data_IF_170065244184
#
_entry.id   IF_170065244184
#
_cell.length_a   1.000
_cell.length_b   1.000
_cell.length_c   1.000
_cell.angle_alpha   90.00
_cell.angle_beta   90.00
_cell.angle_gamma   90.00
#
_symmetry.space_group_name_H-M   'P 1'
#
loop_
_entity.id
_entity.type
_entity.pdbx_description
1 polymer ?
#
# COMPACT_ATOMS: atom_id res chain seq x y z
N UNK A 1 1.59 9.12 -23.20
CA UNK A 1 1.85 8.52 -22.73
C UNK A 1 1.02 7.83 -21.14
N UNK A 2 0.03 6.83 -21.44
CA UNK A 2 -0.92 6.47 -19.86
C UNK A 2 -0.07 5.65 -18.89
N UNK A 3 -0.46 5.79 -17.78
CA UNK A 3 0.23 5.12 -16.25
C UNK A 3 -0.72 4.49 -16.08
N UNK A 4 -0.14 3.32 -15.57
CA UNK A 4 -1.70 2.16 -14.95
C UNK A 4 -0.89 2.04 -13.26
N UNK A 5 -1.58 3.10 -12.33
CA UNK A 5 -1.39 2.94 -11.26
C UNK A 5 -2.17 1.84 -10.36
N UNK A 6 -1.83 1.00 -10.11
CA UNK A 6 -3.00 -0.33 -9.23
C UNK A 6 -3.42 -0.15 -7.42
N UNK A 7 -4.52 -0.04 -7.49
CA UNK A 7 -4.80 -0.25 -6.01
C UNK A 7 -4.98 -1.54 -5.15
N UNK A 8 -4.24 -1.60 -4.60
CA UNK A 8 -4.18 -3.14 -3.88
C UNK A 8 -4.66 -2.95 -2.36
N UNK A 9 -5.69 -1.78 -2.10
CA UNK A 9 -6.18 -1.95 -0.86
C UNK A 9 -7.40 -3.05 -0.23
N UNK A 10 -8.13 -3.50 -1.34
CA UNK A 10 -9.05 -4.81 -0.84
C UNK A 10 -8.33 -6.08 -0.86
N UNK A 11 -6.87 -6.22 -1.63
CA UNK A 11 -6.10 -7.65 -1.15
C UNK A 11 -5.60 -7.48 0.50
N UNK A 12 -5.42 -6.56 1.04
CA UNK A 12 -5.10 -6.58 2.64
C UNK A 12 -6.64 -6.72 3.32
N UNK A 13 -7.86 -6.45 2.65
CA UNK A 13 -8.93 -6.38 3.17
C UNK A 13 -9.51 -7.45 3.29
N UNK A 14 -9.23 -8.72 2.53
CA UNK A 14 -9.85 -9.49 2.08
C UNK A 14 -8.71 -10.33 2.83
N UNK A 15 -6.99 -10.53 3.45
CA UNK A 15 -6.33 -10.81 4.22
C UNK A 15 -7.14 -10.70 5.59
N UNK A 16 -7.12 -9.18 5.85
CA UNK A 16 -8.21 -8.78 7.40
C UNK A 16 -9.14 -9.87 7.86
N UNK A 17 -10.00 -9.87 6.87
CA UNK A 17 -11.61 -10.67 6.65
C UNK A 17 -11.01 -12.41 7.13
N UNK A 18 -10.11 -12.73 6.26
CA UNK A 18 -9.88 -14.17 6.27
C UNK A 18 -9.03 -14.58 8.13
N UNK A 19 -8.77 -13.34 8.79
CA UNK A 19 -7.46 -13.84 9.89
C UNK A 19 -6.55 -14.78 9.43
N UNK A 20 -6.05 -14.61 8.40
CA UNK A 20 -4.57 -14.83 7.99
C UNK A 20 -3.67 -13.87 7.41
N UNK A 21 -2.54 -14.33 6.92
CA UNK A 21 -1.56 -14.17 6.28
C UNK A 21 -1.82 -13.75 4.52
N UNK A 22 -3.22 -14.40 4.28
CA UNK A 22 -2.73 -14.29 2.66
C UNK A 22 -4.33 -13.85 2.34
N UNK A 23 -4.30 -12.91 1.54
CA UNK A 23 -3.50 -12.79 0.84
C UNK A 23 -2.59 -12.05 1.08
N UNK A 24 -0.96 -11.68 0.48
CA UNK A 24 -0.23 -10.84 1.32
C UNK A 24 -0.11 -9.82 0.12
N UNK A 25 -0.47 -8.52 0.36
CA UNK A 25 -0.18 -6.88 -0.18
C UNK A 25 1.29 -7.14 -0.92
N UNK A 26 2.17 -7.46 -0.18
CA UNK A 26 3.51 -7.20 -0.66
C UNK A 26 3.77 -8.07 -1.95
N UNK A 27 3.41 -9.59 -1.97
CA UNK A 27 3.73 -10.19 -3.02
C UNK A 27 2.61 -9.59 -4.26
N UNK A 28 1.79 -9.59 -4.01
CA UNK A 28 0.68 -8.73 -4.81
C UNK A 28 1.17 -7.82 -5.70
N UNK A 29 1.98 -6.74 -4.81
CA UNK A 29 2.29 -5.73 -5.22
C UNK A 29 3.49 -6.36 -6.72
N UNK A 30 4.41 -6.78 -5.86
CA UNK A 30 5.58 -7.45 -6.92
C UNK A 30 4.26 -7.88 -8.13
N UNK A 31 3.81 -8.70 -7.91
CA UNK A 31 3.03 -9.00 -9.14
C UNK A 31 2.76 -8.65 -9.93
N UNK A 32 2.41 -7.37 -9.65
CA UNK A 32 0.99 -6.67 -10.43
C UNK A 32 2.32 -5.66 -11.43
N UNK A 33 3.47 -5.48 -10.94
CA UNK A 33 4.48 -4.69 -11.32
C UNK A 33 4.96 -5.43 -12.54
N UNK A 34 5.28 -6.88 -11.96
CA UNK A 34 5.80 -7.70 -13.17
C UNK A 34 4.93 -7.77 -14.39
N UNK A 35 3.90 -7.76 -14.18
CA UNK A 35 2.67 -7.40 -15.10
C UNK A 35 2.36 -6.02 -16.23
N UNK A 36 3.24 -4.75 -15.69
CA UNK A 36 3.50 -3.87 -16.30
C UNK A 36 2.45 -2.63 -15.69
N UNK A 37 2.26 -3.10 -14.04
CA UNK A 37 1.79 -1.52 -13.99
C UNK A 37 2.64 -0.45 -13.53
N UNK A 38 2.42 0.57 -13.54
CA UNK A 38 3.81 2.07 -13.27
C UNK A 38 3.79 2.25 -12.29
N UNK A 39 2.76 1.60 -10.85
CA UNK A 39 2.84 2.20 -9.50
C UNK A 39 1.93 1.86 -8.41
N UNK A 40 2.08 1.49 -7.74
CA UNK A 40 1.10 0.61 -6.64
C UNK A 40 0.53 1.98 -5.63
N UNK A 41 -0.69 1.72 -5.50
CA UNK A 41 -1.53 2.63 -4.60
C UNK A 41 -1.79 2.53 -3.56
N UNK A 42 -1.97 2.52 -2.01
CA UNK A 42 -2.39 2.34 -1.08
C UNK A 42 -2.80 3.48 -0.30
N UNK A 43 -4.20 2.86 0.86
CA UNK A 43 -4.69 4.46 1.38
C UNK A 43 -4.71 3.61 2.69
N UNK A 44 -3.71 4.35 3.52
CA UNK A 44 -3.42 4.11 5.13
C UNK A 44 -4.86 4.95 5.84
N UNK A 45 -5.86 4.14 6.14
CA UNK A 45 -7.06 4.67 6.75
C UNK A 45 -6.35 4.66 8.09
N UNK A 46 -7.29 5.78 9.05
CA UNK A 46 -6.61 5.40 10.71
C UNK A 46 -6.99 4.96 11.60
N UNK A 47 -8.33 3.90 10.86
CA UNK A 47 -9.11 2.49 11.36
C UNK A 47 -7.77 1.24 10.82
N UNK A 48 -7.02 1.32 10.41
CA UNK A 48 -6.23 0.47 9.79
C UNK A 48 -6.89 -0.74 9.25
N UNK A 49 -8.30 -0.59 8.42
CA UNK A 49 -9.02 -1.31 7.35
C UNK A 49 -8.72 -1.94 6.87
N UNK A 50 -7.65 -1.83 5.99
CA UNK A 50 -7.18 -2.33 4.70
C UNK A 50 -6.10 -2.90 4.87
N UNK A 51 -5.00 -1.42 4.56
CA UNK A 51 -3.84 -1.39 4.55
C UNK A 51 -3.34 -1.49 6.60
N UNK A 52 -2.43 -1.95 6.81
CA UNK A 52 -1.56 -1.75 8.05
C UNK A 52 -0.42 -1.07 8.18
N UNK A 53 -0.18 -0.57 9.27
CA UNK A 53 1.37 -0.07 9.15
C UNK A 53 2.52 -0.72 9.14
N UNK A 54 2.08 -1.86 9.02
CA UNK A 54 3.47 -3.54 8.73
C UNK A 54 3.92 -3.56 7.37
N UNK A 55 2.44 -3.75 6.92
CA UNK A 55 2.11 -3.26 5.23
C UNK A 55 2.73 -2.05 4.63
N UNK A 56 2.24 -1.09 4.73
CA UNK A 56 3.01 0.44 5.02
C UNK A 56 4.47 0.02 5.09
N UNK A 57 5.06 -0.56 5.82
CA UNK A 57 6.75 -0.32 6.23
C UNK A 57 7.26 -1.28 4.87
N UNK A 58 6.74 -3.10 4.79
CA UNK A 58 6.93 -3.70 3.81
C UNK A 58 6.73 -2.93 2.43
N UNK A 59 5.96 -2.66 1.98
CA UNK A 59 5.67 -2.16 1.20
C UNK A 59 6.32 -0.63 0.66
N UNK A 60 7.24 0.34 1.58
CA UNK A 60 8.24 1.08 1.61
C UNK A 60 9.39 0.24 1.29
N UNK A 61 9.98 -0.56 1.37
CA UNK A 61 10.84 -1.13 1.05
C UNK A 61 11.49 -1.90 -0.12
N UNK A 62 10.25 -1.90 -0.58
CA UNK A 62 10.18 -2.31 -2.28
C UNK A 62 10.81 -1.38 -3.23
N UNK A 63 11.60 -1.02 -3.94
CA UNK A 63 11.95 -0.50 -5.17
C UNK A 63 11.11 -0.04 -6.13
N UNK A 64 9.92 0.36 -5.61
CA UNK A 64 8.46 0.12 -6.45
C UNK A 64 7.43 1.70 -6.33
N UNK A 65 7.36 2.40 -7.55
CA UNK A 65 6.53 3.33 -6.81
C UNK A 65 5.50 3.47 -6.40
N UNK A 66 5.61 3.95 -5.41
CA UNK A 66 4.71 3.55 -4.45
C UNK A 66 3.52 4.81 -3.99
N UNK A 67 2.29 4.95 -4.39
CA UNK A 67 1.28 6.13 -4.19
C UNK A 67 0.80 6.29 -2.31
N UNK A 68 0.71 6.78 -1.82
CA UNK A 68 0.57 6.60 -0.30
C UNK A 68 -0.72 7.70 -0.24
N UNK A 69 -1.81 7.48 -0.28
CA UNK A 69 -3.19 8.46 0.63
C UNK A 69 -3.39 8.35 1.63
N UNK A 70 -3.41 9.38 2.49
CA UNK A 70 -3.90 9.78 3.81
C UNK A 70 -4.44 10.45 4.35
N UNK A 71 -5.29 10.50 5.38
CA UNK A 71 -5.86 11.63 6.06
C UNK A 71 -5.41 12.71 5.84
N UNK A 72 -5.55 13.96 6.27
CA UNK A 72 -4.89 15.27 6.26
C UNK A 72 -4.95 15.81 7.60
N UNK A 73 -4.09 14.83 8.58
CA UNK A 73 -3.74 15.11 10.00
C UNK A 73 -2.30 15.30 10.32
N UNK A 74 -2.06 15.58 11.74
CA UNK A 74 -0.84 15.67 11.66
C UNK A 74 -0.30 14.25 11.70
N UNK A 75 -0.53 13.20 12.50
CA UNK A 75 -0.80 12.04 12.86
C UNK A 75 -0.04 11.36 11.43
N UNK A 76 -1.30 11.04 10.75
CA UNK A 76 -1.05 10.71 9.46
C UNK A 76 -0.23 11.38 8.83
N UNK A 77 0.19 12.36 9.12
CA UNK A 77 1.57 12.81 8.09
C UNK A 77 2.75 12.11 8.56
N UNK A 78 3.11 12.11 9.84
CA UNK A 78 3.83 11.64 10.29
C UNK A 78 4.74 10.24 10.20
N UNK A 79 3.32 9.53 9.86
CA UNK A 79 3.25 8.48 9.56
C UNK A 79 4.07 8.36 7.97
N UNK A 80 3.03 8.92 6.98
CA UNK A 80 4.07 8.99 5.91
C UNK A 80 5.23 9.72 5.59
N UNK A 81 5.54 10.95 6.52
CA UNK A 81 7.35 11.28 6.33
C UNK A 81 8.24 9.75 7.10
N UNK A 82 7.62 9.11 8.04
CA UNK A 82 8.66 8.14 8.25
C UNK A 82 9.05 7.36 7.62
N UNK A 83 8.17 6.95 6.54
CA UNK A 83 7.86 5.73 5.51
C UNK A 83 8.91 6.53 4.34
N UNK A 84 8.33 7.43 3.70
CA UNK A 84 8.86 8.09 2.99
C UNK A 84 8.36 7.62 1.20
N UNK A 85 7.21 7.63 1.25
CA UNK A 85 6.61 6.68 -0.01
C UNK A 85 7.21 7.40 -1.49
N UNK A 86 6.83 7.30 -2.37
CA UNK A 86 7.78 7.91 -3.55
C UNK A 86 6.45 8.88 -4.01
N UNK A 87 5.16 9.37 -3.58
CA UNK A 87 3.98 10.14 -4.08
C UNK A 87 3.46 10.64 -2.61
#
# INVERSE_FOLDING_TARGET
MSRLGVNIDHVATIRNARGSFHPDPVTVAKQVMRFGADSITIHLREDRRHINDLDLKNLSKLKIPLNLEIACNYRMMRIAIKNRPNF
#
